data_IF_389626839444
#
_entry.id   IF_389626839444
#
_cell.length_a   1.000
_cell.length_b   1.000
_cell.length_c   1.000
_cell.angle_alpha   90.00
_cell.angle_beta   90.00
_cell.angle_gamma   90.00
#
_symmetry.space_group_name_H-M   'P 1'
#
loop_
_entity.id
_entity.type
_entity.pdbx_description
1 polymer ?
#
# COMPACT_ATOMS: atom_id res chain seq x y z
N UNK A 1 37.03 -57.98 31.65
CA UNK A 1 36.23 -58.59 32.44
C UNK A 1 34.96 -58.59 32.20
N UNK A 2 34.08 -59.06 31.11
CA UNK A 2 32.97 -59.57 31.58
C UNK A 2 32.07 -59.95 32.72
N UNK A 3 30.81 -59.18 31.87
CA UNK A 3 29.59 -60.34 32.35
C UNK A 3 28.53 -59.18 31.63
N UNK A 4 27.52 -59.94 30.38
CA UNK A 4 26.65 -60.72 29.80
C UNK A 4 25.69 -61.21 31.02
N UNK A 5 24.20 -60.57 31.03
CA UNK A 5 23.04 -60.79 31.07
C UNK A 5 22.31 -60.63 30.67
N UNK A 6 21.28 -61.15 29.33
CA UNK A 6 20.39 -61.91 29.16
C UNK A 6 19.02 -61.74 29.29
N UNK A 7 18.21 -60.57 27.93
CA UNK A 7 16.83 -62.06 27.88
C UNK A 7 15.70 -61.42 28.93
N UNK A 8 14.78 -60.93 28.43
CA UNK A 8 13.48 -61.28 28.71
C UNK A 8 12.62 -60.53 27.49
N UNK A 9 12.06 -61.44 26.69
CA UNK A 9 10.52 -61.30 25.52
C UNK A 9 9.69 -60.86 26.47
N UNK A 10 8.83 -59.95 26.46
CA UNK A 10 7.61 -60.20 26.68
C UNK A 10 6.76 -59.49 25.81
N UNK A 11 6.12 -60.85 24.59
CA UNK A 11 4.97 -60.37 23.76
C UNK A 11 3.69 -60.15 24.19
N UNK A 12 3.14 -58.88 24.87
CA UNK A 12 2.25 -58.68 25.05
C UNK A 12 1.10 -58.09 23.71
N UNK A 13 0.26 -59.34 23.06
CA UNK A 13 -0.58 -58.85 21.94
C UNK A 13 -1.72 -57.97 22.90
N UNK A 14 -1.23 -56.85 22.19
CA UNK A 14 -2.55 -56.09 22.29
C UNK A 14 -3.55 -55.68 20.80
N UNK A 15 -4.61 -56.70 21.37
CA UNK A 15 -6.27 -56.56 20.62
C UNK A 15 -6.63 -55.58 19.63
N UNK A 16 -6.04 -55.36 18.62
CA UNK A 16 -6.57 -54.54 17.61
C UNK A 16 -8.57 -54.04 17.98
N UNK A 17 -8.60 -53.17 18.65
CA UNK A 17 -10.15 -52.65 19.18
C UNK A 17 -10.40 -51.25 17.78
N UNK A 18 -11.24 -52.42 16.67
CA UNK A 18 -11.40 -51.29 15.61
C UNK A 18 -12.42 -50.35 16.22
N UNK A 19 -11.85 -49.13 16.48
CA UNK A 19 -12.24 -47.86 16.36
C UNK A 19 -13.40 -47.70 15.38
N UNK A 20 -14.71 -47.08 15.49
CA UNK A 20 -15.47 -46.69 14.17
C UNK A 20 -14.33 -45.32 13.58
N UNK A 21 -14.45 -45.49 12.53
CA UNK A 21 -14.20 -44.52 11.80
C UNK A 21 -15.07 -43.10 12.35
N UNK A 22 -14.81 -42.37 12.35
CA UNK A 22 -15.83 -40.78 12.95
C UNK A 22 -15.44 -40.45 11.81
N UNK A 23 -16.55 -40.10 10.66
CA UNK A 23 -16.75 -39.53 9.72
C UNK A 23 -16.80 -37.78 10.26
N UNK A 24 -15.25 -37.23 10.29
CA UNK A 24 -15.54 -36.18 10.42
C UNK A 24 -14.50 -35.77 9.11
N UNK A 25 -15.55 -35.51 8.50
CA UNK A 25 -15.78 -34.29 7.32
C UNK A 25 -16.21 -33.03 8.03
N UNK A 26 -15.28 -32.68 8.08
CA UNK A 26 -15.58 -30.90 8.40
C UNK A 26 -15.46 -30.16 7.16
N UNK A 27 -16.67 -29.39 7.72
CA UNK A 27 -16.68 -28.78 6.52
C UNK A 27 -16.01 -27.93 5.57
N UNK A 28 -15.53 -28.05 4.53
CA UNK A 28 -14.57 -26.99 3.44
C UNK A 28 -14.62 -25.91 3.63
N UNK A 29 -13.42 -25.11 4.01
CA UNK A 29 -13.72 -23.61 4.51
C UNK A 29 -14.28 -23.00 2.90
N UNK A 30 -15.03 -21.89 4.02
CA UNK A 30 -15.53 -21.39 2.75
C UNK A 30 -14.74 -20.41 1.29
N UNK A 31 -15.22 -20.30 0.50
CA UNK A 31 -13.70 -20.07 -0.70
C UNK A 31 -13.25 -18.50 -0.58
N UNK A 32 -12.08 -17.82 -0.36
CA UNK A 32 -11.86 -16.70 -0.09
C UNK A 32 -12.55 -15.86 -1.54
N UNK A 33 -13.22 -14.39 -0.60
CA UNK A 33 -13.41 -13.31 -1.22
C UNK A 33 -12.46 -13.33 -2.98
N UNK A 34 -13.31 -12.77 -3.89
CA UNK A 34 -13.04 -12.55 -4.87
C UNK A 34 -11.71 -11.21 -4.57
N UNK A 35 -10.94 -11.05 -5.50
CA UNK A 35 -10.12 -10.01 -5.49
C UNK A 35 -10.78 -8.56 -5.82
N UNK A 36 -10.57 -7.66 -5.30
CA UNK A 36 -10.76 -5.99 -4.94
C UNK A 36 -11.11 -5.95 -7.08
N UNK A 37 -11.63 -5.16 -7.42
CA UNK A 37 -11.51 -4.66 -8.65
C UNK A 37 -10.31 -3.64 -8.75
N UNK A 38 -9.60 -3.96 -10.27
CA UNK A 38 -8.21 -3.32 -10.78
C UNK A 38 -8.90 -2.01 -10.68
N UNK A 39 -8.39 -1.13 -9.94
CA UNK A 39 -8.24 0.83 -10.33
C UNK A 39 -8.27 0.86 -11.90
N UNK A 40 -8.43 1.62 -12.35
CA UNK A 40 -7.85 2.14 -13.89
C UNK A 40 -8.03 4.31 -14.27
N UNK A 41 -7.59 4.24 -14.79
CA UNK A 41 -7.51 5.76 -15.18
C UNK A 41 -9.08 5.90 -15.00
N UNK A 42 -9.88 5.65 -15.49
CA UNK A 42 -11.33 6.24 -15.82
C UNK A 42 -11.93 6.46 -14.41
N UNK A 43 -11.43 5.46 -13.25
CA UNK A 43 -11.60 6.04 -12.05
C UNK A 43 -11.29 7.28 -11.19
N UNK A 44 -10.09 7.47 -11.62
CA UNK A 44 -9.66 8.56 -11.25
C UNK A 44 -9.34 9.75 -12.21
N UNK A 45 -9.97 9.80 -13.22
CA UNK A 45 -10.53 10.98 -14.07
C UNK A 45 -11.17 12.11 -13.60
N UNK A 46 -10.41 13.09 -13.36
CA UNK A 46 -11.94 14.87 -13.34
C UNK A 46 -10.57 15.01 -12.06
N UNK A 47 -11.72 16.24 -11.46
CA UNK A 47 -10.96 17.31 -10.31
C UNK A 47 -10.98 16.47 -8.92
N UNK A 48 -9.69 16.19 -8.09
CA UNK A 48 -10.09 15.84 -6.51
C UNK A 48 -9.67 16.85 -6.07
N UNK A 49 -10.03 17.60 -4.81
CA UNK A 49 -9.80 18.12 -3.75
C UNK A 49 -9.34 17.19 -2.38
N UNK A 50 -7.80 17.92 -1.96
CA UNK A 50 -7.79 16.38 -1.01
C UNK A 50 -6.77 17.63 0.23
N UNK A 51 -6.35 16.57 1.02
CA UNK A 51 -5.47 17.32 2.17
C UNK A 51 -4.60 16.24 2.81
N UNK A 52 -3.63 16.70 2.76
CA UNK A 52 -2.29 15.87 3.25
C UNK A 52 -1.15 16.13 4.35
N UNK A 53 -1.35 15.10 5.30
CA UNK A 53 -0.42 15.52 6.66
C UNK A 53 0.61 14.88 6.64
N UNK A 54 1.39 15.55 6.59
CA UNK A 54 3.26 14.84 6.80
C UNK A 54 3.40 14.58 8.43
N UNK A 55 3.84 13.31 8.39
CA UNK A 55 4.50 12.74 9.57
C UNK A 55 5.44 13.78 10.17
N UNK A 56 4.98 13.99 11.31
CA UNK A 56 5.34 14.80 12.91
C UNK A 56 4.93 16.04 12.80
N UNK A 57 4.15 16.56 11.66
CA UNK A 57 2.78 17.48 11.56
C UNK A 57 1.92 17.76 12.11
N UNK A 58 1.57 18.92 12.63
CA UNK A 58 0.31 19.60 13.09
C UNK A 58 -0.91 19.78 11.92
N UNK A 59 0.45 20.18 10.70
CA UNK A 59 -0.62 20.82 10.02
C UNK A 59 -0.90 19.74 8.79
N UNK A 60 -1.95 20.25 8.32
CA UNK A 60 -2.91 19.78 7.10
C UNK A 60 -2.64 20.48 5.71
N UNK A 61 -2.10 20.27 4.84
CA UNK A 61 -1.72 20.47 3.58
C UNK A 61 -3.37 20.51 2.23
N UNK A 62 -3.62 21.24 1.84
CA UNK A 62 -4.87 21.21 1.35
C UNK A 62 -3.94 21.38 -0.17
N UNK A 63 -4.69 20.57 -1.19
CA UNK A 63 -4.08 20.43 -2.82
C UNK A 63 -5.34 20.10 -3.58
N UNK A 64 -5.39 20.24 -4.65
CA UNK A 64 -6.07 19.99 -5.88
C UNK A 64 -4.96 19.04 -6.51
N UNK A 65 -5.68 17.88 -7.26
CA UNK A 65 -5.35 17.27 -8.40
C UNK A 65 -6.40 17.17 -9.75
N UNK A 66 -5.57 17.10 -10.78
CA UNK A 66 -6.55 17.49 -11.53
C UNK A 66 -5.89 16.67 -12.73
N UNK A 67 -6.87 14.99 -13.21
CA UNK A 67 -6.23 14.62 -14.60
C UNK A 67 -5.86 15.03 -15.37
N UNK A 68 -4.76 14.91 -16.15
CA UNK A 68 -4.20 15.50 -17.48
C UNK A 68 -4.65 14.73 -18.76
N UNK A 69 -4.16 13.48 -18.82
CA UNK A 69 -4.67 12.75 -19.52
C UNK A 69 -4.65 10.90 -18.71
N UNK A 70 -5.03 10.25 -19.01
CA UNK A 70 -4.90 8.53 -18.52
C UNK A 70 -3.51 8.34 -17.96
N UNK A 71 -2.45 8.60 -18.29
CA UNK A 71 -1.16 8.23 -17.30
C UNK A 71 -0.67 9.66 -16.76
N UNK A 72 -1.32 10.29 -16.70
CA UNK A 72 -0.62 12.09 -15.96
C UNK A 72 -1.57 12.54 -15.42
N UNK A 73 -1.58 13.23 -13.92
CA UNK A 73 -2.07 14.35 -13.30
C UNK A 73 -1.07 15.38 -13.11
N UNK A 74 -2.20 16.55 -12.83
CA UNK A 74 -0.82 18.09 -11.86
C UNK A 74 -1.53 18.02 -10.36
N UNK A 75 -1.06 18.28 -9.91
CA UNK A 75 -1.54 18.76 -8.50
C UNK A 75 -0.77 19.99 -8.33
N UNK A 76 -1.94 20.65 -7.07
CA UNK A 76 -1.73 22.32 -7.31
C UNK A 76 -2.09 22.43 -5.43
N UNK A 77 -0.49 22.71 -4.93
CA UNK A 77 -1.13 23.03 -3.52
C UNK A 77 -1.66 24.37 -3.38
N UNK A 78 -3.03 24.55 -2.25
CA UNK A 78 -3.84 25.40 -2.11
C UNK A 78 -2.96 26.47 -1.78
N UNK A 79 -1.87 26.26 -1.18
CA UNK A 79 -1.65 27.43 -0.34
C UNK A 79 -0.50 28.24 -1.33
N UNK A 80 0.77 27.44 -1.53
CA UNK A 80 1.63 28.07 -2.43
C UNK A 80 1.44 28.25 -3.83
N UNK A 81 0.26 27.85 -4.44
CA UNK A 81 -0.19 27.88 -5.75
C UNK A 81 0.75 26.89 -6.49
N UNK A 82 2.16 26.21 -5.81
CA UNK A 82 2.92 25.41 -6.70
C UNK A 82 2.65 24.16 -6.82
N UNK A 83 2.53 24.02 -8.55
CA UNK A 83 1.91 23.24 -8.98
C UNK A 83 3.23 21.87 -9.81
N UNK A 84 2.69 20.85 -9.50
CA UNK A 84 3.89 19.26 -10.18
C UNK A 84 3.53 18.19 -10.90
N UNK A 85 3.90 17.56 -11.79
CA UNK A 85 2.68 17.01 -12.58
C UNK A 85 3.52 15.45 -12.30
N UNK A 86 2.71 14.46 -12.36
CA UNK A 86 2.77 13.42 -11.65
C UNK A 86 2.65 12.16 -13.40
N UNK A 87 3.38 11.51 -13.30
CA UNK A 87 3.34 10.03 -13.86
C UNK A 87 2.47 9.01 -13.40
N UNK A 88 1.52 8.26 -13.96
CA UNK A 88 0.34 7.49 -13.36
C UNK A 88 0.70 6.27 -13.64
N UNK A 89 0.86 5.50 -12.75
CA UNK A 89 0.96 3.95 -13.10
C UNK A 89 -0.07 3.01 -12.11
N UNK A 90 -1.21 2.39 -12.96
CA UNK A 90 -2.08 1.22 -12.11
C UNK A 90 -1.36 0.16 -12.15
N UNK A 91 -1.50 -0.32 -10.52
CA UNK A 91 -1.34 -1.60 -10.44
C UNK A 91 -2.26 -2.59 -9.61
N UNK A 92 -3.21 -3.61 -9.53
CA UNK A 92 -4.34 -3.80 -9.19
C UNK A 92 -5.30 -2.90 -8.90
N UNK A 93 -5.51 -3.01 -7.10
CA UNK A 93 -6.26 -1.98 -6.88
C UNK A 93 -5.87 -0.54 -6.43
N UNK A 94 -4.39 -0.57 -6.89
CA UNK A 94 -3.98 1.04 -6.45
C UNK A 94 -2.97 1.84 -7.69
N UNK A 95 -3.03 3.24 -7.24
CA UNK A 95 -2.59 3.79 -8.12
C UNK A 95 -0.94 4.46 -7.46
N UNK A 96 0.02 4.43 -8.85
CA UNK A 96 1.36 5.02 -8.36
C UNK A 96 1.78 6.40 -9.07
N UNK A 97 1.47 7.03 -8.22
CA UNK A 97 1.84 8.64 -8.67
C UNK A 97 3.85 8.86 -8.55
N UNK A 98 4.09 9.45 -9.63
CA UNK A 98 5.79 9.62 -9.26
C UNK A 98 5.94 11.27 -10.14
N UNK A 99 6.47 12.09 -9.34
CA UNK A 99 6.98 13.01 -10.35
C UNK A 99 8.19 12.88 -11.23
N UNK A 100 8.83 13.89 -11.69
CA UNK A 100 10.12 14.38 -12.10
C UNK A 100 10.66 15.50 -11.04
N UNK A 101 12.40 15.00 -11.24
CA UNK A 101 12.76 15.70 -9.83
C UNK A 101 12.62 17.41 -10.35
N UNK A 102 11.80 18.09 -8.93
CA UNK A 102 11.79 19.33 -8.82
C UNK A 102 11.73 19.85 -7.56
N UNK A 103 11.59 21.51 -7.74
CA UNK A 103 12.29 22.07 -6.24
C UNK A 103 10.98 22.49 -5.72
N UNK A 104 10.94 22.02 -4.72
CA UNK A 104 9.60 21.92 -3.72
C UNK A 104 9.74 23.18 -3.24
N UNK A 105 8.40 23.99 -3.51
CA UNK A 105 9.07 25.81 -2.55
C UNK A 105 8.56 25.49 -1.19
N UNK A 106 7.92 24.63 -0.36
CA UNK A 106 7.85 24.43 1.36
C UNK A 106 9.27 23.65 1.58
N UNK A 107 10.45 24.06 0.90
CA UNK A 107 11.43 23.45 1.77
C UNK A 107 12.46 24.81 1.33
N UNK A 108 13.56 25.05 2.36
CA UNK A 108 14.21 26.35 2.26
C UNK A 108 15.20 26.83 1.05
N UNK A 109 15.14 27.86 0.74
CA UNK A 109 15.66 28.51 -0.66
C UNK A 109 17.05 27.59 -0.97
N UNK A 110 17.20 26.92 -2.02
CA UNK A 110 18.70 25.98 -1.95
C UNK A 110 18.45 24.49 -1.82
N UNK A 111 17.22 23.96 -1.28
CA UNK A 111 17.14 23.11 -1.52
C UNK A 111 17.64 21.88 -2.29
N UNK A 112 18.13 20.73 -2.39
CA UNK A 112 18.23 19.51 -3.36
C UNK A 112 16.67 19.45 -4.39
N UNK A 113 17.08 18.89 -5.43
CA UNK A 113 15.63 18.82 -5.82
C UNK A 113 15.01 17.41 -5.05
N UNK A 114 13.90 17.16 -5.29
CA UNK A 114 12.97 16.10 -4.93
C UNK A 114 12.05 15.01 -5.86
N UNK A 115 11.68 14.06 -5.57
CA UNK A 115 11.04 13.64 -6.52
C UNK A 115 9.47 13.35 -5.63
N UNK A 116 8.58 13.41 -5.48
CA UNK A 116 7.26 12.83 -5.45
C UNK A 116 6.87 11.58 -5.00
N UNK A 117 6.44 10.92 -4.50
CA UNK A 117 6.21 9.65 -4.98
C UNK A 117 4.58 9.51 -3.72
N UNK A 118 3.35 9.45 -4.48
CA UNK A 118 2.43 8.37 -3.74
C UNK A 118 1.85 7.39 -4.55
N UNK A 119 1.14 6.30 -3.48
CA UNK A 119 0.59 5.37 -3.69
C UNK A 119 -0.49 5.30 -2.96
N UNK A 120 -1.95 5.34 -3.77
CA UNK A 120 -3.32 5.26 -3.32
C UNK A 120 -3.81 4.35 -3.94
N UNK A 121 -5.34 4.35 -3.09
CA UNK A 121 -6.55 3.48 -3.74
C UNK A 121 -7.78 4.31 -3.52
N UNK A 122 -8.84 3.61 -4.34
CA UNK A 122 -10.06 4.52 -4.04
C UNK A 122 -10.77 2.95 -2.82
N UNK A 123 -11.16 4.50 -1.78
CA UNK A 123 -12.08 3.82 -0.53
C UNK A 123 -13.34 4.27 -0.24
N UNK A 124 -14.37 3.99 0.21
CA UNK A 124 -15.64 4.78 0.33
C UNK A 124 -15.90 5.74 -0.57
N UNK A 125 -15.59 5.62 -1.51
CA UNK A 125 -15.36 6.55 -3.05
C UNK A 125 -14.84 7.86 -2.82
N UNK A 126 -13.90 7.80 -1.79
CA UNK A 126 -12.49 8.65 -2.17
C UNK A 126 -11.15 8.08 -2.43
N UNK A 127 -10.23 9.17 -2.91
CA UNK A 127 -8.76 8.63 -3.24
C UNK A 127 -7.98 9.00 -1.42
N UNK A 128 -7.72 7.82 -1.27
CA UNK A 128 -6.43 7.56 0.05
C UNK A 128 -5.69 7.16 0.01
N UNK A 129 -4.42 7.46 0.58
CA UNK A 129 -2.91 6.90 0.03
C UNK A 129 -1.47 7.71 0.87
N UNK A 130 -1.02 7.24 0.71
CA UNK A 130 0.49 7.64 1.51
C UNK A 130 1.64 8.03 0.56
N UNK A 131 1.84 9.68 0.64
CA UNK A 131 2.86 10.23 -0.05
C UNK A 131 4.18 10.09 0.57
N UNK A 132 5.27 9.78 -0.54
CA UNK A 132 6.87 10.12 0.08
C UNK A 132 7.36 10.83 -0.85
N UNK A 133 7.96 12.05 0.05
CA UNK A 133 9.15 12.82 -0.78
C UNK A 133 10.83 12.39 -0.60
N UNK A 134 11.52 11.94 -1.70
CA UNK A 134 12.30 11.34 -2.19
C UNK A 134 13.28 12.28 -2.63
N UNK A 135 14.79 12.44 -2.28
CA UNK A 135 16.16 12.86 -2.48
C UNK A 135 16.06 12.69 -3.93
N UNK A 136 16.14 13.49 -5.01
CA UNK A 136 16.30 13.31 -6.75
C UNK A 136 17.72 12.96 -7.07
N UNK A 137 18.62 13.01 -5.76
CA UNK A 137 20.29 12.76 -6.40
C UNK A 137 20.51 11.23 -5.32
N UNK A 138 19.53 11.24 -4.60
CA UNK A 138 19.07 9.97 -3.68
C UNK A 138 18.04 9.02 -3.98
N UNK A 139 17.39 8.51 -4.34
CA UNK A 139 16.02 8.40 -4.47
C UNK A 139 15.78 6.93 -3.62
N UNK A 140 16.08 6.26 -2.76
CA UNK A 140 16.50 5.75 -1.51
C UNK A 140 16.85 6.50 -0.49
N UNK A 141 16.46 7.72 -0.47
CA UNK A 141 16.58 8.72 1.06
C UNK A 141 15.25 9.33 1.02
N UNK A 142 14.69 8.53 2.20
CA UNK A 142 13.52 9.27 2.29
C UNK A 142 13.52 10.44 3.15
N UNK A 143 12.76 12.04 2.74
CA UNK A 143 13.12 13.12 3.23
C UNK A 143 11.87 13.13 4.13
N UNK A 144 10.57 13.10 3.78
CA UNK A 144 9.30 12.64 4.93
C UNK A 144 8.15 12.16 4.45
N UNK A 145 7.24 11.06 4.69
CA UNK A 145 6.09 10.81 4.75
C UNK A 145 5.07 11.53 4.79
N UNK A 146 3.88 11.35 4.51
CA UNK A 146 2.34 11.83 4.65
C UNK A 146 1.24 10.94 3.98
N UNK A 147 0.29 11.29 5.06
CA UNK A 147 -0.77 10.32 4.78
C UNK A 147 -2.26 11.42 4.33
N UNK A 148 -2.77 10.73 2.88
CA UNK A 148 -3.34 11.61 2.04
C UNK A 148 -4.88 11.50 2.05
N UNK A 149 -5.82 12.49 2.05
CA UNK A 149 -7.55 11.37 1.63
C UNK A 149 -7.73 12.84 0.63
N UNK A 150 -8.41 12.88 -0.99
CA UNK A 150 -8.94 13.19 -1.43
C UNK A 150 -10.30 13.28 -1.83
N UNK A 151 -11.57 13.82 -2.42
CA UNK A 151 -12.74 13.78 -2.64
C UNK A 151 -13.02 14.09 -4.28
N UNK A 152 -13.66 13.52 -4.91
CA UNK A 152 -13.63 14.16 -6.82
C UNK A 152 -14.78 15.12 -6.08
N UNK A 153 -14.39 16.23 -6.98
CA UNK A 153 -15.11 17.44 -7.32
C UNK A 153 -16.44 17.03 -7.99
N UNK A 154 -17.41 17.47 -7.83
CA UNK A 154 -18.95 17.44 -8.50
C UNK A 154 -18.80 18.20 -9.79
#
# INVERSE_FOLDING_TARGET
MRKVLLLALLVVGCAKKEQPAADTSAPAPPPPPPPPPALTAADVKGTWNGTAKVEGDTVTHAFTVTSVNDSTAKLTDAKTKASVVYALKFDADSMIATSKPWNDPSLPKGSPKVIDRAVGRIKDGKLVGVGTVLLASKPDSVLGKSNWEATKSP
#
